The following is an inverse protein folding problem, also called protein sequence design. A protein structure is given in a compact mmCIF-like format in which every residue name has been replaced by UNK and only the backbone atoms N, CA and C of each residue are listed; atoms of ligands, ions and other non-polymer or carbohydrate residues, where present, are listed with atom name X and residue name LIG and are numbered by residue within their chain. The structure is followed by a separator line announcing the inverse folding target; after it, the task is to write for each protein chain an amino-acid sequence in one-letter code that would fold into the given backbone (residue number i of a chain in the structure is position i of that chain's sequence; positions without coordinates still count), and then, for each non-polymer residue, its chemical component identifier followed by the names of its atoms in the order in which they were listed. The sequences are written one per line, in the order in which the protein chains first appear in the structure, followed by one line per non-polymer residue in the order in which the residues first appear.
data_IF_044039740810
#
_entry.id   IF_044039740810
#
_cell.length_a   1.000
_cell.length_b   1.000
_cell.length_c   1.000
_cell.angle_alpha   90.00
_cell.angle_beta   90.00
_cell.angle_gamma   90.00
#
_symmetry.space_group_name_H-M   'P 1'
#
loop_
_entity.id
_entity.type
_entity.pdbx_description
1 polymer ?
#
# COMPACT_ATOMS: atom_id res chain seq x y z
N UNK A 1 38.09 -16.06 22.08
CA UNK A 1 37.39 -16.87 20.92
C UNK A 1 36.11 -17.12 21.38
N UNK A 2 35.97 -17.60 22.65
CA UNK A 2 34.48 -17.19 23.18
C UNK A 2 34.00 -15.67 23.58
N UNK A 3 34.24 -15.09 23.42
CA UNK A 3 34.18 -13.99 24.19
C UNK A 3 33.29 -13.12 22.64
N UNK A 4 33.89 -13.20 21.27
CA UNK A 4 33.38 -13.13 20.18
C UNK A 4 32.13 -13.62 19.60
N UNK A 5 32.01 -15.29 19.99
CA UNK A 5 31.11 -16.38 20.22
C UNK A 5 30.04 -15.57 21.03
N UNK A 6 29.92 -15.24 21.95
CA UNK A 6 28.88 -14.70 22.65
C UNK A 6 28.30 -13.20 22.09
N UNK A 7 29.54 -12.73 21.31
CA UNK A 7 29.02 -11.04 20.81
C UNK A 7 27.67 -11.48 19.64
N UNK A 8 28.61 -12.38 19.08
CA UNK A 8 27.81 -12.64 17.83
C UNK A 8 26.76 -13.59 17.68
N UNK A 9 26.25 -14.43 18.92
CA UNK A 9 25.10 -14.69 19.34
C UNK A 9 23.88 -13.56 19.80
N UNK A 10 24.67 -12.80 20.84
CA UNK A 10 23.91 -11.65 21.41
C UNK A 10 23.48 -11.01 19.70
N UNK A 11 24.00 -10.58 18.79
CA UNK A 11 23.66 -9.68 18.30
C UNK A 11 22.41 -10.63 17.23
N UNK A 12 22.80 -11.83 17.03
CA UNK A 12 21.58 -12.32 16.32
C UNK A 12 20.36 -12.56 17.24
N UNK A 13 20.04 -12.69 18.31
CA UNK A 13 18.98 -12.50 19.09
C UNK A 13 18.38 -10.92 19.07
N UNK A 14 18.83 -9.95 18.53
CA UNK A 14 17.98 -8.69 18.03
C UNK A 14 17.78 -8.88 16.75
N UNK A 15 17.93 -9.61 15.97
CA UNK A 15 17.18 -9.62 14.38
C UNK A 15 16.31 -10.51 14.20
N UNK A 16 16.28 -11.64 15.70
CA UNK A 16 14.50 -12.18 16.04
C UNK A 16 13.76 -11.16 16.21
N UNK A 17 12.64 -11.73 15.07
CA UNK A 17 11.55 -11.11 14.73
C UNK A 17 10.22 -11.26 15.82
N UNK A 18 10.10 -10.04 16.68
CA UNK A 18 9.25 -9.73 17.93
C UNK A 18 8.22 -10.14 17.14
N UNK A 19 6.86 -11.24 17.63
CA UNK A 19 5.59 -10.92 17.47
C UNK A 19 5.00 -9.74 17.61
N UNK A 20 5.04 -8.80 17.29
CA UNK A 20 4.24 -7.23 17.43
C UNK A 20 2.35 -7.30 17.57
N UNK A 21 1.89 -7.50 18.32
CA UNK A 21 0.63 -7.82 19.20
C UNK A 21 0.05 -6.12 19.28
N UNK A 22 -0.32 -5.97 17.80
CA UNK A 22 -1.55 -4.93 17.56
C UNK A 22 -2.67 -5.35 17.77
N UNK A 23 -3.55 -4.66 19.07
CA UNK A 23 -5.13 -5.47 19.43
C UNK A 23 -5.62 -4.29 18.25
N UNK A 24 -6.75 -4.72 18.03
CA UNK A 24 -7.60 -4.18 17.08
C UNK A 24 -9.45 -3.50 17.88
N UNK A 25 -9.09 -2.48 18.30
CA UNK A 25 -10.37 -1.83 18.82
C UNK A 25 -11.19 -1.54 17.55
N UNK A 26 -13.04 -2.19 17.87
CA UNK A 26 -14.03 -1.44 17.42
C UNK A 26 -15.18 -0.57 18.37
N UNK A 27 -15.69 0.66 17.55
CA UNK A 27 -16.07 1.58 17.99
C UNK A 27 -17.34 2.05 17.42
N UNK A 28 -18.27 3.17 17.81
CA UNK A 28 -19.39 3.59 16.88
C UNK A 28 -19.05 5.20 17.02
N UNK A 29 -18.89 5.67 15.57
CA UNK A 29 -18.25 7.30 15.55
C UNK A 29 -19.13 8.14 15.87
N UNK A 30 -19.05 9.02 15.79
CA UNK A 30 -20.09 10.67 16.03
C UNK A 30 -20.98 10.39 15.18
N UNK A 31 -21.10 9.80 14.16
CA UNK A 31 -21.96 9.60 12.78
C UNK A 31 -22.92 8.25 12.88
N UNK A 32 -22.56 7.26 13.81
CA UNK A 32 -23.43 6.36 13.91
C UNK A 32 -22.45 5.03 13.32
N UNK A 33 -21.54 5.55 12.71
CA UNK A 33 -20.56 4.46 11.39
C UNK A 33 -19.41 3.28 12.62
N UNK A 34 -19.80 2.49 12.10
CA UNK A 34 -18.87 1.08 13.13
C UNK A 34 -17.42 1.61 12.53
N UNK A 35 -16.83 1.85 12.95
CA UNK A 35 -15.23 2.28 13.03
C UNK A 35 -14.17 1.27 13.82
N UNK A 36 -13.06 0.95 13.12
CA UNK A 36 -11.65 -0.42 13.76
C UNK A 36 -10.66 0.90 13.75
N UNK A 37 -9.81 0.87 15.00
CA UNK A 37 -8.61 1.37 15.44
C UNK A 37 -8.12 0.29 15.91
N UNK A 38 -6.25 0.56 15.86
CA UNK A 38 -5.22 -0.09 16.10
C UNK A 38 -4.86 0.81 17.75
N UNK A 39 -5.29 1.82 17.73
CA UNK A 39 -4.95 3.09 18.70
C UNK A 39 -6.25 3.03 19.92
N UNK A 40 -6.48 2.92 21.07
CA UNK A 40 -7.79 2.96 21.91
C UNK A 40 -7.64 4.65 22.30
N UNK A 41 -6.46 5.42 21.84
CA UNK A 41 -6.78 6.72 21.80
C UNK A 41 -7.78 7.74 20.97
N UNK A 42 -7.63 6.71 19.73
CA UNK A 42 -9.03 7.20 18.56
C UNK A 42 -9.99 6.57 19.21
N UNK A 43 -10.38 6.26 20.05
CA UNK A 43 -11.80 6.04 20.70
C UNK A 43 -12.50 6.74 21.41
N UNK A 44 -13.61 7.20 20.78
CA UNK A 44 -13.93 8.51 22.29
C UNK A 44 -14.24 8.14 23.30
N UNK A 45 -14.02 8.89 24.25
CA UNK A 45 -13.90 8.81 25.77
C UNK A 45 -14.42 8.24 26.55
N UNK A 46 -16.28 8.48 26.05
CA UNK A 46 -17.34 7.72 26.80
C UNK A 46 -17.34 6.39 26.04
N UNK A 47 -16.93 5.54 25.01
CA UNK A 47 -16.35 4.45 24.83
C UNK A 47 -15.44 3.69 25.13
N UNK A 48 -14.55 4.26 25.25
CA UNK A 48 -13.70 3.25 26.09
C UNK A 48 -13.43 2.32 26.69
N UNK A 49 -14.48 2.42 27.91
CA UNK A 49 -14.89 0.94 28.82
C UNK A 49 -15.78 0.21 28.02
N UNK A 50 -16.56 0.27 27.22
CA UNK A 50 -17.10 -0.16 26.65
C UNK A 50 -16.64 -1.26 25.00
N UNK A 51 -15.23 -1.01 24.97
CA UNK A 51 -14.77 -1.75 23.83
C UNK A 51 -14.56 -2.53 24.12
N UNK A 52 -14.65 -3.67 23.51
CA UNK A 52 -14.57 -5.20 23.10
C UNK A 52 -13.32 -5.10 22.46
N UNK A 53 -12.22 -5.55 22.97
CA UNK A 53 -10.98 -5.68 22.40
C UNK A 53 -11.24 -7.13 21.55
N UNK A 54 -11.46 -7.28 20.02
CA UNK A 54 -11.18 -8.22 19.14
C UNK A 54 -9.94 -9.09 19.29
N UNK A 55 -10.38 -10.12 20.15
CA UNK A 55 -9.58 -10.95 20.07
C UNK A 55 -9.14 -11.82 18.39
N UNK A 56 -8.77 -12.23 17.83
CA UNK A 56 -8.31 -12.70 16.70
C UNK A 56 -8.48 -14.19 16.83
N UNK A 57 -10.17 -14.65 17.20
CA UNK A 57 -10.69 -15.85 17.18
C UNK A 57 -10.31 -16.68 15.79
N UNK A 58 -9.94 -17.59 15.80
CA UNK A 58 -10.62 -18.14 14.72
C UNK A 58 -11.81 -18.55 14.33
N UNK A 59 -12.51 -17.70 13.13
CA UNK A 59 -13.77 -17.68 12.70
C UNK A 59 -14.03 -19.39 12.50
N UNK A 60 -15.36 -19.27 13.57
CA UNK A 60 -16.39 -20.08 12.78
C UNK A 60 -16.88 -19.87 11.50
N UNK A 61 -16.88 -20.79 10.93
CA UNK A 61 -17.40 -21.41 9.34
C UNK A 61 -18.31 -20.02 8.90
N UNK A 62 -17.78 -18.95 7.76
CA UNK A 62 -18.79 -18.19 7.15
C UNK A 62 -19.56 -18.31 6.54
N UNK A 63 -20.77 -17.75 6.62
CA UNK A 63 -22.04 -18.30 5.98
C UNK A 63 -21.28 -17.88 4.52
N UNK A 64 -21.91 -18.45 3.05
CA UNK A 64 -22.20 -18.97 2.13
C UNK A 64 -21.90 -16.96 1.40
N UNK A 65 -20.78 -16.89 -0.14
CA UNK A 65 -20.10 -16.03 0.10
C UNK A 65 -21.65 -16.00 -1.36
N UNK A 66 -22.17 -14.25 -1.21
CA UNK A 66 -22.90 -13.78 -2.27
C UNK A 66 -21.68 -12.94 -2.77
N UNK A 67 -22.14 -13.22 -4.28
CA UNK A 67 -20.89 -12.50 -5.07
C UNK A 67 -20.35 -10.79 -5.07
N UNK A 68 -19.93 -10.59 -4.05
CA UNK A 68 -18.98 -9.70 -4.08
C UNK A 68 -17.88 -9.52 -4.88
N UNK A 69 -17.80 -8.36 -6.20
CA UNK A 69 -16.70 -8.60 -6.91
C UNK A 69 -15.44 -8.76 -6.31
N UNK A 70 -14.67 -9.66 -6.29
CA UNK A 70 -13.56 -10.29 -5.69
C UNK A 70 -12.46 -9.24 -5.97
N UNK A 71 -12.05 -8.18 -6.05
CA UNK A 71 -10.84 -7.30 -5.75
C UNK A 71 -9.76 -8.15 -4.96
N UNK A 72 -8.99 -8.51 -5.97
CA UNK A 72 -7.66 -9.24 -5.44
C UNK A 72 -7.29 -8.11 -4.65
N UNK A 73 -7.22 -8.94 -3.34
CA UNK A 73 -6.31 -8.66 -1.98
C UNK A 73 -5.01 -8.08 -2.94
N UNK A 74 -4.67 -7.09 -2.34
CA UNK A 74 -2.86 -7.08 -2.33
C UNK A 74 -2.50 -7.75 -1.70
N UNK A 75 -1.99 -9.08 -2.55
CA UNK A 75 -0.77 -9.93 -1.70
C UNK A 75 0.15 -9.38 -1.81
N UNK A 76 0.58 -9.20 -0.37
CA UNK A 76 1.62 -8.59 -0.27
C UNK A 76 2.60 -9.96 -0.32
N UNK A 77 3.54 -9.68 -1.98
CA UNK A 77 4.56 -10.39 -1.98
C UNK A 77 5.56 -10.54 -0.76
N UNK A 78 5.30 -11.50 -0.18
CA UNK A 78 6.19 -11.59 1.32
C UNK A 78 8.01 -11.57 0.87
N UNK A 79 8.06 -10.19 0.86
CA UNK A 79 10.07 -10.49 0.03
C UNK A 79 10.47 -11.41 0.52
N UNK A 80 10.51 -12.35 1.22
CA UNK A 80 11.41 -13.75 1.42
C UNK A 80 11.04 -14.46 0.33
N UNK A 81 10.04 -14.94 -0.06
CA UNK A 81 9.36 -15.33 -1.11
C UNK A 81 10.09 -14.88 -2.61
N UNK A 82 10.67 -13.87 -2.62
CA UNK A 82 11.24 -13.30 -3.69
C UNK A 82 12.21 -14.03 -4.47
N UNK A 83 12.79 -14.59 -5.07
CA UNK A 83 14.28 -15.20 -5.75
C UNK A 83 15.49 -14.62 -5.00
N UNK A 84 14.95 -13.03 -5.19
CA UNK A 84 16.11 -11.94 -4.94
C UNK A 84 16.79 -12.14 -3.14
N UNK A 85 15.33 -12.57 -2.61
CA UNK A 85 15.56 -12.56 -0.62
C UNK A 85 16.87 -14.01 -0.57
N UNK A 86 16.68 -14.86 -1.25
CA UNK A 86 17.60 -15.98 -1.11
C UNK A 86 18.97 -15.77 -1.38
N UNK A 87 19.20 -14.90 -2.40
CA UNK A 87 20.54 -14.40 -3.02
C UNK A 87 21.09 -13.34 -1.61
N UNK A 88 20.12 -12.70 -1.45
CA UNK A 88 20.65 -11.20 0.08
C UNK A 88 21.00 -12.49 0.78
N UNK A 89 20.38 -13.35 1.67
CA UNK A 89 20.56 -14.15 3.01
C UNK A 89 22.15 -14.99 2.66
N UNK A 90 22.42 -15.56 1.69
CA UNK A 90 23.42 -16.05 0.83
C UNK A 90 24.90 -15.24 0.85
N UNK A 91 24.38 -13.93 0.50
CA UNK A 91 25.35 -12.61 0.70
C UNK A 91 25.86 -12.00 2.08
N UNK A 92 24.93 -12.00 2.85
CA UNK A 92 25.14 -11.49 4.06
C UNK A 92 25.56 -12.92 5.14
N UNK A 93 25.60 -14.01 4.62
CA UNK A 93 26.11 -14.80 5.42
C UNK A 93 27.93 -15.11 4.88
N UNK A 94 27.88 -14.73 3.49
CA UNK A 94 28.96 -15.09 2.99
C UNK A 94 29.71 -13.72 3.60
N UNK A 95 29.32 -12.75 3.68
CA UNK A 95 30.11 -11.68 3.76
C UNK A 95 30.14 -11.77 5.82
N UNK A 96 29.54 -12.30 6.62
CA UNK A 96 30.12 -12.67 7.92
C UNK A 96 31.33 -13.63 8.00
N UNK A 97 31.34 -14.52 6.78
CA UNK A 97 32.14 -15.65 6.62
C UNK A 97 33.50 -14.76 6.17
N UNK A 98 33.24 -13.81 5.44
CA UNK A 98 34.60 -13.46 4.90
C UNK A 98 34.94 -11.83 5.81
N UNK A 99 34.05 -11.43 6.82
CA UNK A 99 35.18 -10.82 7.57
C UNK A 99 35.70 -11.76 9.16
N UNK A 100 35.10 -12.73 9.15
CA UNK A 100 35.97 -13.74 10.29
C UNK A 100 37.07 -14.14 9.71
N UNK A 101 37.13 -14.19 8.43
CA UNK A 101 38.31 -14.65 7.86
C UNK A 101 39.70 -13.43 7.68
N UNK A 102 39.00 -12.04 7.37
CA UNK A 102 39.56 -10.88 7.69
C UNK A 102 40.03 -11.01 9.13
N UNK A 103 39.10 -11.01 10.02
CA UNK A 103 40.18 -10.95 11.88
C UNK A 103 40.65 -12.21 11.79
N UNK A 104 40.59 -13.11 11.41
CA UNK A 104 41.97 -14.23 11.59
C UNK A 104 42.97 -14.07 10.97
N UNK A 105 42.98 -13.56 9.70
CA UNK A 105 44.39 -13.38 8.96
C UNK A 105 44.99 -12.01 9.44
N UNK A 106 46.18 -11.85 9.50
CA UNK A 106 47.36 -11.09 9.76
C UNK A 106 48.16 -10.75 8.30
N UNK A 107 47.34 -10.99 7.54
CA UNK A 107 48.08 -10.95 6.13
C UNK A 107 48.12 -9.69 5.41
N UNK A 108 48.23 -8.63 5.50
CA UNK A 108 48.15 -7.18 5.01
C UNK A 108 47.81 -6.90 3.56
N UNK A 109 48.24 -8.08 2.42
CA UNK A 109 48.01 -8.41 1.24
C UNK A 109 46.32 -8.90 1.04
N UNK A 110 45.73 -9.51 1.64
CA UNK A 110 44.91 -10.13 1.26
C UNK A 110 43.95 -9.74 1.98
N UNK A 111 43.60 -8.80 2.99
CA UNK A 111 43.26 -8.06 3.58
C UNK A 111 42.54 -6.79 2.29
N UNK A 112 43.90 -6.45 1.86
CA UNK A 112 43.64 -5.41 0.55
C UNK A 112 43.11 -6.18 -0.56
N UNK A 113 43.57 -7.14 -1.22
CA UNK A 113 42.60 -7.71 -2.19
C UNK A 113 40.83 -7.86 -1.84
N UNK A 114 40.71 -8.60 -0.52
CA UNK A 114 39.21 -8.39 -0.53
C UNK A 114 38.23 -7.08 -0.16
N UNK A 115 39.33 -6.30 -0.47
CA UNK A 115 38.56 -4.68 0.46
C UNK A 115 38.00 -4.38 -1.11
N UNK A 116 39.21 -4.88 -1.89
CA UNK A 116 38.67 -4.44 -3.45
C UNK A 116 38.08 -5.06 -4.40
N UNK A 117 37.94 -7.08 -4.13
CA UNK A 117 36.56 -7.04 -4.41
C UNK A 117 35.31 -6.78 -3.96
N UNK A 118 35.43 -6.51 -2.63
CA UNK A 118 33.76 -6.11 -2.34
C UNK A 118 33.65 -4.75 -2.96
N UNK A 119 33.87 -3.90 -2.67
CA UNK A 119 33.94 -2.61 -3.46
C UNK A 119 33.59 -2.87 -5.12
N UNK A 120 34.48 -3.58 -5.28
CA UNK A 120 33.75 -4.22 -7.07
C UNK A 120 32.84 -4.44 -7.03
N UNK A 121 32.53 -5.79 -6.31
CA UNK A 121 30.87 -6.18 -6.09
C UNK A 121 30.14 -5.38 -5.90
N UNK A 122 30.07 -4.44 -4.89
CA UNK A 122 29.44 -3.43 -4.42
C UNK A 122 28.98 -2.30 -5.85
N UNK A 123 29.87 -1.87 -5.79
CA UNK A 123 29.66 -1.21 -7.34
C UNK A 123 28.76 -1.83 -8.65
N UNK A 124 29.22 -2.79 -8.57
CA UNK A 124 28.69 -3.55 -10.32
C UNK A 124 27.34 -4.15 -9.48
N UNK A 125 26.74 -4.56 -8.40
CA UNK A 125 25.52 -4.48 -7.72
C UNK A 125 24.70 -3.17 -7.69
N UNK A 126 25.02 -1.89 -6.96
CA UNK A 126 24.27 -0.54 -7.71
C UNK A 126 24.33 -0.71 -9.08
N UNK A 127 25.05 -0.66 -9.93
CA UNK A 127 25.09 -0.29 -11.10
C UNK A 127 24.10 -0.83 -11.39
N UNK A 128 23.98 -2.39 -11.44
CA UNK A 128 23.02 -3.66 -11.99
C UNK A 128 21.69 -2.94 -11.68
N UNK A 129 21.43 -2.55 -10.02
CA UNK A 129 20.17 -1.71 -9.96
C UNK A 129 19.56 -0.61 -10.56
N UNK A 130 20.40 0.19 -10.53
CA UNK A 130 20.91 1.67 -11.45
C UNK A 130 20.36 1.53 -13.15
N UNK A 131 20.74 0.58 -13.61
CA UNK A 131 20.85 -0.01 -15.04
C UNK A 131 19.13 -0.35 -15.09
N UNK A 132 19.13 -1.21 -13.93
CA UNK A 132 17.44 -1.95 -14.22
C UNK A 132 16.07 -1.04 -13.65
N UNK A 133 16.34 -0.13 -12.75
CA UNK A 133 15.79 0.63 -13.25
C UNK A 133 15.45 1.80 -14.78
N UNK A 134 16.01 1.70 -15.30
CA UNK A 134 15.55 2.39 -16.67
C UNK A 134 14.42 1.50 -17.36
N UNK A 135 13.91 0.73 -16.84
CA UNK A 135 12.21 0.39 -17.43
C UNK A 135 11.58 1.46 -16.53
N UNK A 136 11.03 2.65 -17.84
CA UNK A 136 10.26 3.83 -17.47
C UNK A 136 9.17 3.09 -17.57
N UNK A 137 8.14 3.05 -16.50
CA UNK A 137 6.77 2.38 -16.23
C UNK A 137 6.15 2.80 -17.56
N UNK A 138 5.88 2.07 -18.49
CA UNK A 138 5.08 2.45 -19.73
C UNK A 138 3.85 3.25 -19.42
N UNK A 139 3.26 4.45 -20.12
CA UNK A 139 2.21 5.37 -19.63
C UNK A 139 1.23 3.85 -19.94
N UNK A 140 1.58 3.03 -20.86
CA UNK A 140 0.48 1.78 -20.97
C UNK A 140 -0.04 0.66 -19.89
N UNK A 141 1.07 0.76 -18.61
CA UNK A 141 1.16 0.12 -17.47
C UNK A 141 0.61 0.40 -16.64
N UNK A 142 1.24 2.17 -16.47
CA UNK A 142 0.07 2.70 -15.23
C UNK A 142 -1.24 2.98 -15.76
N UNK A 143 -1.87 3.23 -16.92
CA UNK A 143 -3.02 3.23 -17.31
C UNK A 143 -3.70 1.98 -16.98
N UNK A 144 -3.41 0.71 -17.51
CA UNK A 144 -3.58 -0.28 -17.42
C UNK A 144 -4.03 -0.79 -15.94
N UNK A 145 -3.14 -0.69 -14.48
CA UNK A 145 -2.92 -0.85 -13.35
C UNK A 145 -4.10 0.44 -12.66
N UNK A 146 -4.23 1.64 -13.15
CA UNK A 146 -5.61 2.65 -12.98
C UNK A 146 -6.73 2.02 -13.31
N UNK A 147 -7.37 1.40 -14.65
CA UNK A 147 -8.73 1.03 -14.79
C UNK A 147 -9.31 0.59 -13.98
N UNK A 148 -8.88 -0.08 -12.65
CA UNK A 148 -9.60 -0.75 -11.80
C UNK A 148 -10.73 0.10 -11.35
N UNK A 149 -9.66 1.59 -11.08
CA UNK A 149 -9.95 2.82 -10.30
C UNK A 149 -10.94 4.07 -11.04
N UNK A 150 -10.77 4.10 -12.39
CA UNK A 150 -11.46 4.46 -13.11
C UNK A 150 -12.75 4.40 -12.92
N UNK A 151 -13.68 5.59 -12.97
CA UNK A 151 -15.22 5.18 -12.70
C UNK A 151 -15.58 4.46 -13.77
N UNK A 152 -16.18 3.67 -13.91
CA UNK A 152 -16.29 2.89 -15.25
C UNK A 152 -17.51 3.66 -16.05
N UNK A 153 -17.29 3.83 -17.47
CA UNK A 153 -18.04 4.47 -18.19
C UNK A 153 -19.64 5.23 -18.02
N UNK A 154 -20.15 4.12 -16.92
CA UNK A 154 -21.77 4.34 -16.55
C UNK A 154 -21.69 5.52 -16.70
N UNK A 155 -21.57 5.66 -15.38
CA UNK A 155 -22.03 7.41 -14.64
C UNK A 155 -21.90 8.57 -15.15
N UNK A 156 -20.48 8.76 -16.28
CA UNK A 156 -20.41 9.89 -17.27
C UNK A 156 -21.31 9.65 -18.14
N UNK A 157 -21.86 8.98 -19.00
CA UNK A 157 -22.57 8.89 -19.68
C UNK A 157 -23.74 9.35 -19.60
N UNK A 158 -24.40 8.27 -17.83
CA UNK A 158 -25.91 9.00 -17.47
C UNK A 158 -25.84 10.56 -16.89
N UNK A 159 -24.61 10.99 -16.54
CA UNK A 159 -24.58 12.11 -16.04
C UNK A 159 -24.75 13.51 -17.35
N UNK A 160 -24.09 12.70 -18.52
CA UNK A 160 -24.31 13.92 -19.45
C UNK A 160 -25.61 13.83 -19.80
N UNK A 161 -26.93 13.12 -20.00
CA UNK A 161 -27.81 12.59 -20.00
C UNK A 161 -28.48 13.61 -19.43
N UNK A 162 -28.39 13.80 -17.74
CA UNK A 162 -28.81 14.05 -17.08
C UNK A 162 -28.37 15.72 -17.46
N UNK A 163 -27.73 16.40 -17.75
CA UNK A 163 -27.33 17.55 -17.98
C UNK A 163 -27.92 18.24 -19.07
N UNK A 164 -28.29 17.36 -19.95
CA UNK A 164 -28.35 17.72 -21.33
C UNK A 164 -30.10 17.84 -21.08
N UNK A 165 -30.64 17.09 -20.09
CA UNK A 165 -32.12 17.05 -19.97
C UNK A 165 -32.27 18.58 -19.18
N UNK A 166 -31.64 18.83 -18.05
CA UNK A 166 -31.83 20.26 -17.43
C UNK A 166 -31.63 21.47 -18.26
N UNK A 167 -30.52 21.21 -19.29
CA UNK A 167 -30.39 22.38 -19.99
C UNK A 167 -31.54 22.17 -21.03
N UNK A 168 -32.34 21.62 -21.36
CA UNK A 168 -33.67 21.14 -22.36
C UNK A 168 -34.81 22.50 -21.77
N UNK A 169 -34.97 21.66 -20.38
CA UNK A 169 -35.88 22.15 -19.44
C UNK A 169 -35.89 23.53 -19.43
N UNK A 170 -34.61 23.66 -19.12
CA UNK A 170 -33.98 25.63 -18.73
C UNK A 170 -34.82 25.92 -20.01
N UNK A 171 -34.21 26.17 -21.15
CA UNK A 171 -34.39 26.51 -22.34
C UNK A 171 -36.19 26.50 -22.70
N UNK A 172 -37.02 25.88 -22.04
CA UNK A 172 -38.38 25.59 -22.15
C UNK A 172 -39.04 26.74 -21.38
N UNK A 173 -37.99 27.03 -20.19
CA UNK A 173 -38.66 27.88 -19.11
C UNK A 173 -38.49 29.55 -19.42
N UNK A 174 -37.04 29.55 -20.46
CA UNK A 174 -36.91 30.91 -21.09
C UNK A 174 -37.74 30.96 -22.16
N UNK A 175 -38.22 30.32 -23.20
CA UNK A 175 -39.46 30.58 -24.15
C UNK A 175 -40.78 30.65 -23.25
N UNK A 176 -41.15 30.18 -22.39
CA UNK A 176 -42.45 30.61 -21.74
C UNK A 176 -42.20 31.54 -21.07
N UNK A 177 -41.35 32.50 -20.11
CA UNK A 177 -41.56 33.58 -19.61
C UNK A 177 -41.12 34.77 -20.65
N UNK A 178 -40.54 34.32 -22.05
CA UNK A 178 -40.44 35.64 -23.28
C UNK A 178 -41.30 35.50 -23.61
N UNK A 179 -42.27 34.17 -23.86
CA UNK A 179 -43.77 34.49 -24.33
C UNK A 179 -44.63 35.16 -23.65
N UNK A 180 -44.80 35.30 -22.00
CA UNK A 180 -45.26 35.92 -21.34
C UNK A 180 -45.52 37.28 -21.22
N UNK A 181 -44.00 37.75 -21.34
CA UNK A 181 -42.91 39.38 -21.33
C UNK A 181 -43.93 39.49 -22.33
N UNK A 182 -43.60 39.09 -23.34
CA UNK A 182 -44.81 39.58 -24.70
C UNK A 182 -46.02 39.79 -24.50
N UNK A 183 -46.82 38.79 -24.01
CA UNK A 183 -48.24 39.26 -23.81
C UNK A 183 -48.66 40.26 -22.60
N UNK A 184 -47.65 40.15 -21.74
CA UNK A 184 -47.83 41.95 -20.78
C UNK A 184 -47.50 43.02 -21.45
N UNK A 185 -46.80 43.01 -22.41
CA UNK A 185 -46.55 44.17 -23.37
C UNK A 185 -47.77 45.04 -24.47
N UNK A 186 -48.73 43.68 -25.57
CA UNK A 186 -49.75 43.73 -25.58
C UNK A 186 -51.15 43.44 -25.61
N UNK A 187 -51.66 43.54 -24.02
CA UNK A 187 -52.65 43.42 -23.74
C UNK A 187 -54.41 43.35 -24.28
N UNK A 188 -54.08 44.04 -25.97
CA UNK A 188 -55.36 44.84 -26.73
C UNK A 188 -54.93 43.36 -28.04
N UNK A 189 -54.22 42.24 -28.22
CA UNK A 189 -54.76 40.97 -28.95
C UNK A 189 -55.51 40.01 -28.48
#
# INVERSE_FOLDING_TARGET
MIRSILFLFALLTLFLPTPGRADVFRYIDKNGAVAFTDNIENVPQEQRPAVQKIEPTPSPSAPTPTPALSHPRPTYDRWIDNPLSKYMMVFIALSIVMLFVQHKTESFLLKMVMKLLFVGFLGAAIYSVVVMQDNPLSPAALQNAAAPYLPTPAPINEAKKAVGKVEAAQKQQEAEIEKMMRSVDNPNQ
#
